data_IF_441466166519
#
_entry.id   IF_441466166519
#
_cell.length_a   1.000
_cell.length_b   1.000
_cell.length_c   1.000
_cell.angle_alpha   90.00
_cell.angle_beta   90.00
_cell.angle_gamma   90.00
#
_symmetry.space_group_name_H-M   'P 1'
#
loop_
_entity.id
_entity.type
_entity.pdbx_description
1 polymer ?
#
# COMPACT_ATOMS: atom_id res chain seq x y z
N UNK A 1 -17.36 0.68 -22.43
CA UNK A 1 -17.60 1.43 -21.41
C UNK A 1 -16.52 2.21 -20.40
N UNK A 2 -16.76 3.48 -20.86
CA UNK A 2 -15.49 4.20 -20.14
C UNK A 2 -16.03 5.91 -20.11
N UNK A 3 -17.74 6.36 -20.24
CA UNK A 3 -18.22 7.29 -20.03
C UNK A 3 -18.33 7.80 -18.42
N UNK A 4 -18.34 6.74 -17.52
CA UNK A 4 -18.42 7.29 -15.96
C UNK A 4 -17.41 7.50 -15.28
N UNK A 5 -16.14 6.67 -15.72
CA UNK A 5 -14.81 7.38 -15.04
C UNK A 5 -14.70 8.62 -15.59
N UNK A 6 -15.02 8.91 -16.67
CA UNK A 6 -14.40 10.48 -17.03
C UNK A 6 -15.26 11.68 -16.69
N UNK A 7 -16.64 11.35 -16.20
CA UNK A 7 -16.86 12.40 -14.98
C UNK A 7 -16.51 12.43 -13.99
N UNK A 8 -15.97 10.87 -13.57
CA UNK A 8 -15.68 10.90 -11.87
C UNK A 8 -14.43 11.68 -11.81
N UNK A 9 -13.34 12.06 -12.94
CA UNK A 9 -12.16 12.55 -12.83
C UNK A 9 -12.47 13.74 -13.16
N UNK A 10 -13.41 14.24 -13.38
CA UNK A 10 -13.74 15.76 -13.55
C UNK A 10 -14.18 16.59 -12.67
N UNK A 11 -15.07 15.44 -11.70
CA UNK A 11 -16.26 16.19 -10.77
C UNK A 11 -15.39 15.99 -9.38
N UNK A 12 -14.47 15.22 -9.01
CA UNK A 12 -13.66 15.05 -8.04
C UNK A 12 -12.72 16.34 -7.65
N UNK A 13 -12.13 16.88 -8.30
CA UNK A 13 -11.11 18.48 -8.24
C UNK A 13 -12.38 19.08 -7.66
N UNK A 14 -13.52 19.27 -8.34
CA UNK A 14 -14.59 20.61 -8.36
C UNK A 14 -15.52 20.33 -6.55
N UNK A 15 -15.43 18.43 -6.17
CA UNK A 15 -16.28 18.77 -5.06
C UNK A 15 -15.24 18.45 -3.72
N UNK A 16 -13.66 18.66 -4.20
CA UNK A 16 -12.37 18.37 -3.16
C UNK A 16 -12.33 19.92 -2.84
N UNK A 17 -12.28 21.15 -3.47
CA UNK A 17 -11.99 22.45 -3.64
C UNK A 17 -12.96 23.11 -3.05
N UNK A 18 -14.24 22.56 -3.68
CA UNK A 18 -16.06 23.20 -2.38
C UNK A 18 -15.89 22.71 -1.04
N UNK A 19 -15.54 21.07 -0.82
CA UNK A 19 -15.17 20.58 0.56
C UNK A 19 -13.86 21.44 1.65
N UNK A 20 -12.75 21.68 1.12
CA UNK A 20 -11.79 22.99 1.00
C UNK A 20 -11.99 23.68 2.04
N UNK A 21 -13.00 24.60 0.36
CA UNK A 21 -13.03 25.83 0.96
C UNK A 21 -14.62 25.71 1.81
N UNK A 22 -14.96 25.17 2.13
CA UNK A 22 -16.46 25.08 3.50
C UNK A 22 -15.70 24.82 4.54
N UNK A 23 -14.54 23.75 4.25
CA UNK A 23 -14.35 23.26 6.01
C UNK A 23 -13.06 24.95 6.41
N UNK A 24 -12.61 25.54 5.66
CA UNK A 24 -11.72 26.79 5.58
C UNK A 24 -13.06 27.75 6.14
N UNK A 25 -13.81 28.31 6.16
CA UNK A 25 -14.80 29.13 6.22
C UNK A 25 -15.60 28.79 7.41
N UNK A 26 -16.01 27.24 7.57
CA UNK A 26 -16.08 26.88 9.19
C UNK A 26 -15.64 27.00 9.84
N UNK A 27 -14.52 26.80 9.84
CA UNK A 27 -13.29 26.65 10.94
C UNK A 27 -12.93 28.38 11.63
N UNK A 28 -12.73 28.85 10.59
CA UNK A 28 -13.03 30.46 10.55
C UNK A 28 -14.06 30.96 11.44
N UNK A 29 -15.31 30.53 11.25
CA UNK A 29 -16.64 30.74 12.03
C UNK A 29 -16.52 30.72 13.62
N UNK A 30 -16.48 29.25 13.28
CA UNK A 30 -15.97 28.00 14.99
C UNK A 30 -14.98 29.05 15.54
N UNK A 31 -13.88 29.79 14.86
CA UNK A 31 -12.67 30.30 15.70
C UNK A 31 -13.26 31.27 16.26
N UNK A 32 -14.56 32.27 15.57
CA UNK A 32 -14.70 33.48 15.61
C UNK A 32 -15.31 33.39 16.79
N UNK A 33 -16.56 32.46 16.78
CA UNK A 33 -17.70 32.07 17.70
C UNK A 33 -17.07 31.97 18.71
N UNK A 34 -15.98 31.07 18.80
CA UNK A 34 -15.13 30.58 20.38
C UNK A 34 -14.67 31.29 20.81
N UNK A 35 -13.76 32.75 20.17
CA UNK A 35 -13.17 33.51 20.92
C UNK A 35 -13.74 34.84 21.36
N UNK A 36 -14.98 34.46 20.43
CA UNK A 36 -16.49 35.79 20.87
C UNK A 36 -16.48 35.83 22.36
N UNK A 37 -16.44 34.12 22.58
CA UNK A 37 -16.65 33.61 24.28
C UNK A 37 -15.34 33.85 25.27
N UNK A 38 -14.48 34.09 24.93
CA UNK A 38 -13.29 34.84 25.77
C UNK A 38 -12.30 33.01 25.24
N UNK A 39 -12.31 32.06 24.48
CA UNK A 39 -11.44 31.32 23.85
C UNK A 39 -10.41 32.01 23.97
N UNK A 40 -8.82 31.59 24.11
CA UNK A 40 -7.62 31.83 23.77
C UNK A 40 -7.60 31.11 22.45
N UNK A 41 -6.41 31.77 21.62
CA UNK A 41 -6.36 30.94 20.47
C UNK A 41 -5.23 29.34 20.60
N UNK A 42 -4.83 29.71 21.64
CA UNK A 42 -3.89 28.36 21.98
C UNK A 42 -4.89 27.30 22.13
N UNK A 43 -5.45 27.17 22.90
CA UNK A 43 -6.59 26.57 23.61
C UNK A 43 -6.99 25.78 22.50
N UNK A 44 -7.92 26.89 21.36
CA UNK A 44 -8.71 26.91 20.21
C UNK A 44 -7.76 25.49 19.11
N UNK A 45 -6.22 25.91 19.33
CA UNK A 45 -5.72 25.24 18.14
C UNK A 45 -5.03 23.80 18.60
N UNK A 46 -4.74 23.80 20.13
CA UNK A 46 -4.68 22.05 20.90
C UNK A 46 -6.05 21.54 20.73
N UNK A 47 -7.21 21.90 20.95
CA UNK A 47 -8.31 21.18 20.72
C UNK A 47 -8.76 20.29 19.58
N UNK A 48 -8.48 21.63 18.27
CA UNK A 48 -8.20 21.33 17.06
C UNK A 48 -7.29 20.28 16.71
N UNK A 49 -6.25 20.46 16.60
CA UNK A 49 -5.36 19.48 16.50
C UNK A 49 -5.77 18.07 17.32
N UNK A 50 -6.19 18.23 18.63
CA UNK A 50 -6.20 16.68 19.21
C UNK A 50 -7.25 15.85 18.72
N UNK A 51 -8.42 16.74 18.51
CA UNK A 51 -9.96 16.23 17.60
C UNK A 51 -9.36 15.25 16.54
N UNK A 52 -8.64 15.92 15.71
CA UNK A 52 -8.20 15.54 14.39
C UNK A 52 -7.13 14.45 13.99
N UNK A 53 -6.12 14.47 15.39
CA UNK A 53 -5.40 12.86 15.67
C UNK A 53 -6.04 11.90 15.91
N UNK A 54 -7.01 12.14 16.92
CA UNK A 54 -8.23 11.27 17.83
C UNK A 54 -8.90 10.66 16.56
N UNK A 55 -9.01 11.36 15.27
CA UNK A 55 -10.08 11.14 14.14
C UNK A 55 -9.09 10.33 13.06
N UNK A 56 -7.82 10.77 12.69
CA UNK A 56 -6.88 10.39 11.39
C UNK A 56 -6.13 9.01 12.27
N UNK A 57 -6.14 8.97 13.48
CA UNK A 57 -5.13 7.87 13.88
C UNK A 57 -5.66 6.21 13.24
N UNK A 58 -6.94 6.02 13.81
CA UNK A 58 -8.31 4.92 13.33
C UNK A 58 -7.93 5.21 11.62
N UNK A 59 -8.70 6.32 11.06
CA UNK A 59 -8.76 6.12 9.94
C UNK A 59 -7.75 5.77 8.92
N UNK A 60 -6.23 6.02 9.18
CA UNK A 60 -5.45 5.99 8.69
C UNK A 60 -4.96 4.57 9.00
N UNK A 61 -5.19 3.84 9.87
CA UNK A 61 -5.22 2.38 10.36
C UNK A 61 -6.08 1.58 9.25
N UNK A 62 -7.50 1.89 9.11
CA UNK A 62 -8.11 1.12 8.88
C UNK A 62 -7.75 1.17 7.06
N UNK A 63 -7.51 2.29 6.21
CA UNK A 63 -7.07 2.95 5.57
C UNK A 63 -6.13 2.12 4.90
N UNK A 64 -5.11 2.03 5.62
CA UNK A 64 -3.88 1.14 5.41
C UNK A 64 -4.37 -0.29 5.16
N UNK A 65 -5.01 -0.83 6.04
CA UNK A 65 -5.47 -2.13 5.84
C UNK A 65 -6.62 -2.96 4.59
N UNK A 66 -7.28 -1.62 4.52
CA UNK A 66 -7.77 -1.44 3.33
C UNK A 66 -6.84 -1.72 1.66
N UNK A 67 -6.47 -0.91 1.76
CA UNK A 67 -5.63 -0.12 0.45
C UNK A 67 -4.64 -1.71 -0.02
N UNK A 68 -4.01 -1.94 1.24
CA UNK A 68 -3.21 -3.42 1.07
C UNK A 68 -3.73 -4.71 0.66
N UNK A 69 -4.52 -4.67 1.15
CA UNK A 69 -5.44 -6.08 0.98
C UNK A 69 -6.18 -5.79 -1.00
N UNK A 70 -6.71 -4.45 -0.92
CA UNK A 70 -7.65 -4.36 -1.79
C UNK A 70 -6.37 -4.64 -3.36
N UNK A 71 -4.98 -3.93 -3.06
CA UNK A 71 -3.70 -4.24 -4.15
C UNK A 71 -3.52 -5.69 -4.10
N UNK A 72 -3.37 -6.48 -2.81
CA UNK A 72 -2.96 -7.85 -2.81
C UNK A 72 -4.18 -8.76 -3.92
N UNK A 73 -5.15 -8.93 -3.45
CA UNK A 73 -6.31 -9.73 -4.18
C UNK A 73 -6.26 -9.05 -5.89
N UNK A 74 -6.01 -7.56 -6.18
CA UNK A 74 -5.99 -7.76 -7.62
C UNK A 74 -4.48 -7.94 -8.51
N UNK A 75 -3.83 -7.62 -7.49
CA UNK A 75 -2.29 -8.12 -8.40
C UNK A 75 -2.33 -9.81 -8.09
N UNK A 76 -2.92 -10.49 -7.31
CA UNK A 76 -3.30 -11.62 -7.40
C UNK A 76 -3.84 -11.99 -8.71
N UNK A 77 -5.33 -11.47 -8.56
CA UNK A 77 -6.17 -11.50 -9.83
C UNK A 77 -5.72 -11.57 -11.26
N UNK A 78 -4.40 -10.55 -11.18
CA UNK A 78 -3.98 -10.51 -12.85
C UNK A 78 -2.86 -10.79 -13.08
N UNK A 79 -2.43 -11.24 -11.86
CA UNK A 79 -0.78 -11.83 -11.96
C UNK A 79 -1.12 -13.87 -12.26
N UNK A 80 -0.93 -13.89 -10.51
CA UNK A 80 -0.90 -15.25 -10.43
C UNK A 80 -1.22 -15.33 -8.82
N UNK A 81 -1.60 -16.86 -8.20
CA UNK A 81 -1.30 -17.10 -6.90
C UNK A 81 0.14 -17.39 -6.76
N UNK A 82 0.95 -18.11 -7.05
CA UNK A 82 2.50 -18.66 -7.34
C UNK A 82 3.05 -17.21 -7.15
N UNK A 83 3.17 -16.23 -7.80
CA UNK A 83 3.52 -14.75 -7.80
C UNK A 83 3.56 -14.07 -6.88
N UNK A 84 2.16 -13.74 -6.07
CA UNK A 84 1.69 -13.21 -4.72
C UNK A 84 2.41 -14.13 -3.83
N UNK A 85 2.78 -15.01 -3.69
CA UNK A 85 3.61 -16.12 -2.88
C UNK A 85 4.86 -15.81 -2.67
N UNK A 86 5.41 -15.78 -4.14
CA UNK A 86 6.35 -15.39 -4.09
C UNK A 86 7.13 -13.81 -3.70
N UNK A 87 6.36 -12.96 -4.07
CA UNK A 87 6.29 -11.54 -3.05
C UNK A 87 6.19 -11.30 -1.58
N UNK A 88 5.01 -12.42 -1.07
CA UNK A 88 5.29 -12.49 0.26
C UNK A 88 6.67 -12.74 0.61
N UNK A 89 7.15 -14.13 0.50
CA UNK A 89 8.64 -14.70 0.43
C UNK A 89 9.42 -13.42 0.49
N UNK A 90 9.55 -12.30 0.36
CA UNK A 90 10.15 -11.37 -0.18
C UNK A 90 9.95 -9.69 1.08
N UNK A 91 8.95 -10.04 1.69
CA UNK A 91 8.48 -9.09 2.60
C UNK A 91 9.59 -9.24 3.83
N UNK A 92 10.57 -10.19 4.63
CA UNK A 92 11.71 -9.26 5.40
C UNK A 92 12.70 -8.80 5.00
N UNK A 93 12.84 -9.09 3.62
CA UNK A 93 14.31 -8.90 3.07
C UNK A 93 13.51 -7.02 2.37
N UNK A 94 12.85 -6.98 1.97
CA UNK A 94 11.78 -5.24 1.54
C UNK A 94 11.99 -4.67 3.18
N UNK A 95 11.50 -5.45 3.73
CA UNK A 95 11.50 -4.67 5.53
C UNK A 95 12.79 -4.71 5.82
N UNK A 96 13.76 -5.39 5.55
CA UNK A 96 14.96 -4.69 5.99
C UNK A 96 15.54 -4.06 5.16
N UNK A 97 15.56 -4.29 4.13
CA UNK A 97 16.36 -2.77 3.36
C UNK A 97 15.83 -1.50 3.37
N UNK A 98 14.39 -1.23 3.59
CA UNK A 98 13.88 0.10 3.74
C UNK A 98 13.93 0.44 5.40
N UNK A 99 14.35 -0.33 6.24
CA UNK A 99 14.80 -0.20 7.49
C UNK A 99 16.43 0.25 7.45
N UNK A 100 16.92 0.63 6.62
CA UNK A 100 18.83 0.72 6.49
C UNK A 100 18.27 1.93 5.45
N UNK A 101 17.56 1.94 4.56
CA UNK A 101 17.15 2.96 3.61
C UNK A 101 16.88 4.40 4.85
N UNK A 102 15.95 4.33 5.66
CA UNK A 102 15.36 4.80 6.65
C UNK A 102 16.29 5.54 7.55
N UNK A 103 17.54 4.80 7.76
CA UNK A 103 18.53 4.79 8.56
C UNK A 103 17.98 4.69 10.00
N UNK A 104 16.83 3.61 10.55
CA UNK A 104 16.19 2.97 11.42
C UNK A 104 17.30 1.75 11.72
N UNK A 105 17.77 1.30 10.91
CA UNK A 105 18.93 0.16 11.44
C UNK A 105 20.80 0.70 11.00
N UNK A 106 21.30 0.42 12.21
CA UNK A 106 22.75 0.54 11.85
C UNK A 106 22.96 -0.79 11.93
N UNK A 107 23.85 -0.76 10.59
CA UNK A 107 24.57 -2.40 10.09
C UNK A 107 26.27 -2.41 10.53
N UNK A 108 26.23 -2.70 11.47
CA UNK A 108 27.46 -3.17 11.43
C UNK A 108 28.22 -4.71 11.44
N UNK A 109 28.97 -4.83 10.29
CA UNK A 109 28.27 -6.00 9.68
C UNK A 109 29.39 -6.99 11.01
N UNK A 110 30.03 -6.71 11.38
CA UNK A 110 30.86 -7.75 12.68
C UNK A 110 30.07 -8.25 13.12
N UNK A 111 29.01 -7.23 13.55
CA UNK A 111 27.84 -8.05 15.01
C UNK A 111 26.68 -8.99 14.47
N UNK A 112 27.04 -10.24 15.13
CA UNK A 112 26.12 -11.28 15.23
C UNK A 112 24.57 -10.60 14.45
N UNK A 113 23.82 -9.90 15.27
CA UNK A 113 22.41 -9.27 15.16
C UNK A 113 23.01 -8.92 13.12
N UNK A 114 23.45 -7.90 13.02
CA UNK A 114 23.70 -7.55 11.64
C UNK A 114 23.97 -8.77 10.80
N UNK A 115 24.53 -9.52 10.99
CA UNK A 115 24.86 -11.15 10.17
C UNK A 115 23.67 -11.94 10.56
N UNK A 116 22.83 -11.99 11.56
CA UNK A 116 21.70 -12.67 11.09
C UNK A 116 20.60 -12.38 10.57
N UNK A 117 20.96 -10.77 10.32
CA UNK A 117 19.35 -9.94 9.54
C UNK A 117 19.49 -10.13 7.90
N UNK A 118 21.09 -10.16 7.51
CA UNK A 118 21.63 -9.81 6.68
C UNK A 118 21.35 -11.51 5.58
N UNK A 119 21.88 -12.51 6.70
CA UNK A 119 21.60 -13.88 6.27
C UNK A 119 20.20 -14.53 6.15
N UNK A 120 19.39 -13.51 7.00
CA UNK A 120 17.81 -13.72 7.05
C UNK A 120 17.47 -13.67 5.53
N UNK A 121 17.75 -12.35 5.13
CA UNK A 121 17.57 -11.69 3.95
C UNK A 121 17.31 -12.42 2.41
N UNK A 122 19.19 -12.90 3.02
CA UNK A 122 19.60 -13.18 1.86
C UNK A 122 18.77 -15.08 1.62
N UNK A 123 18.24 -16.01 2.58
CA UNK A 123 17.50 -16.91 2.74
C UNK A 123 15.97 -16.17 2.15
N UNK A 124 15.57 -15.34 2.53
CA UNK A 124 14.09 -14.52 2.22
C UNK A 124 14.56 -14.57 0.36
N UNK A 125 15.44 -13.87 -0.06
CA UNK A 125 14.97 -13.79 -1.35
C UNK A 125 15.30 -15.36 -2.41
N UNK A 126 16.56 -16.13 -1.64
CA UNK A 126 16.22 -17.51 -2.10
C UNK A 126 15.26 -18.35 -1.69
N UNK A 127 14.40 -17.99 -1.27
CA UNK A 127 13.10 -18.85 -0.73
C UNK A 127 12.11 -18.15 -2.10
N UNK A 128 11.71 -16.89 -2.33
CA UNK A 128 11.42 -16.61 -3.13
C UNK A 128 11.95 -17.01 -4.66
N UNK A 129 12.90 -17.30 -4.69
CA UNK A 129 13.71 -17.94 -6.08
C UNK A 129 13.12 -19.26 -6.42
N UNK A 130 13.36 -20.33 -5.39
CA UNK A 130 12.74 -21.27 -5.15
C UNK A 130 11.22 -21.31 -5.55
N UNK A 131 10.25 -20.64 -5.15
CA UNK A 131 8.59 -20.29 -5.42
C UNK A 131 8.45 -20.16 -6.96
N UNK A 132 9.15 -19.44 -7.62
CA UNK A 132 8.97 -18.96 -8.58
C UNK A 132 9.89 -20.19 -9.70
N UNK A 133 10.74 -21.04 -9.47
CA UNK A 133 11.20 -21.62 -10.19
C UNK A 133 10.87 -23.47 -10.20
N UNK A 134 10.20 -23.12 -9.45
CA UNK A 134 9.17 -24.64 -8.73
C UNK A 134 8.16 -24.80 -9.73
N UNK A 135 8.15 -25.79 -11.14
CA UNK A 135 7.07 -26.20 -11.84
C UNK A 135 6.78 -27.27 -11.18
N UNK A 136 6.06 -27.23 -10.24
CA UNK A 136 4.84 -28.22 -9.79
C UNK A 136 3.83 -29.02 -10.68
N UNK A 137 3.75 -30.64 -10.32
CA UNK A 137 2.34 -30.86 -11.48
C UNK A 137 1.08 -30.56 -11.41
N UNK A 138 0.92 -29.76 -12.37
CA UNK A 138 -0.60 -29.02 -12.54
C UNK A 138 -1.80 -30.20 -12.25
N UNK A 139 -2.00 -29.23 -10.89
CA UNK A 139 -3.29 -29.98 -10.10
C UNK A 139 -4.50 -30.10 -10.40
N UNK A 140 -4.84 -28.90 -11.26
CA UNK A 140 -6.36 -28.57 -11.93
C UNK A 140 -6.61 -28.81 -13.75
N UNK A 141 -6.64 -29.66 -14.28
CA UNK A 141 -6.81 -29.91 -15.94
C UNK A 141 -8.06 -29.44 -15.80
N UNK A 142 -7.85 -28.24 -16.30
CA UNK A 142 -9.75 -27.73 -17.06
C UNK A 142 -8.82 -27.86 -18.64
N UNK A 143 -9.56 -28.35 -19.65
CA UNK A 143 -9.55 -28.65 -21.27
C UNK A 143 -9.91 -27.23 -21.93
N UNK A 144 -9.22 -26.71 -22.44
CA UNK A 144 -9.24 -25.16 -22.91
C UNK A 144 -10.16 -24.98 -24.32
N UNK A 145 -11.21 -24.37 -24.44
CA UNK A 145 -11.60 -24.05 -25.75
C UNK A 145 -10.61 -23.00 -26.51
N UNK A 146 -10.12 -23.50 -27.85
CA UNK A 146 -8.95 -22.68 -28.39
C UNK A 146 -10.26 -21.54 -29.03
N UNK A 147 -10.17 -20.70 -28.65
CA UNK A 147 -10.32 -19.02 -29.55
C UNK A 147 -9.01 -18.12 -29.57
N UNK A 148 -8.80 -17.51 -30.92
CA UNK A 148 -8.20 -16.30 -31.14
C UNK A 148 -7.05 -15.68 -30.26
N UNK A 149 -5.73 -16.26 -30.78
CA UNK A 149 -4.29 -16.59 -29.96
C UNK A 149 -3.86 -14.58 -29.80
N UNK A 150 -3.50 -13.80 -30.71
CA UNK A 150 -2.73 -12.56 -31.03
C UNK A 150 -2.75 -11.98 -29.90
N UNK A 151 -4.47 -11.17 -29.92
CA UNK A 151 -4.27 -10.21 -29.00
C UNK A 151 -4.94 -10.63 -27.91
N UNK A 152 -5.23 -11.81 -27.66
CA UNK A 152 -5.34 -12.36 -26.01
C UNK A 152 -3.82 -12.73 -24.99
N UNK A 153 -2.91 -13.22 -25.86
CA UNK A 153 -1.54 -13.53 -25.14
C UNK A 153 -1.28 -11.77 -24.84
N UNK A 154 -1.41 -10.82 -25.90
CA UNK A 154 -0.93 -9.64 -25.76
C UNK A 154 -1.42 -8.99 -24.47
N UNK A 155 -3.29 -9.47 -24.22
CA UNK A 155 -3.30 -8.12 -23.36
C UNK A 155 -3.30 -9.18 -22.01
N UNK A 156 -2.71 -10.92 -22.11
CA UNK A 156 -2.48 -11.36 -20.54
C UNK A 156 -1.11 -11.18 -20.50
N UNK A 157 -0.04 -10.86 -20.96
CA UNK A 157 1.35 -10.12 -20.58
C UNK A 157 1.50 -8.91 -19.98
N UNK A 158 0.41 -8.07 -20.35
CA UNK A 158 0.10 -6.57 -19.80
C UNK A 158 -0.82 -6.93 -18.71
N UNK A 159 -1.35 -7.71 -18.27
CA UNK A 159 -2.36 -7.77 -17.38
C UNK A 159 -0.99 -8.37 -16.28
N UNK A 160 -0.26 -9.46 -16.48
CA UNK A 160 0.53 -9.83 -15.21
C UNK A 160 1.38 -8.96 -14.82
N UNK A 161 2.21 -7.98 -16.08
CA UNK A 161 3.07 -7.15 -15.94
C UNK A 161 2.54 -6.06 -14.24
N UNK A 162 0.98 -5.54 -14.54
CA UNK A 162 0.37 -4.60 -14.20
C UNK A 162 -0.22 -5.22 -12.69
N UNK A 163 -0.44 -6.85 -12.86
CA UNK A 163 -0.41 -7.24 -11.46
C UNK A 163 0.35 -7.35 -10.42
N UNK A 164 2.03 -7.58 -11.06
CA UNK A 164 3.23 -7.36 -10.25
C UNK A 164 3.42 -6.16 -10.19
N UNK A 165 3.40 -5.50 -10.51
CA UNK A 165 3.61 -4.12 -9.87
C UNK A 165 2.20 -3.81 -8.82
N UNK A 166 1.17 -3.83 -8.48
CA UNK A 166 0.54 -4.03 -8.07
C UNK A 166 0.58 -5.02 -6.66
N UNK A 167 1.30 -6.11 -6.87
CA UNK A 167 2.14 -6.93 -5.73
C UNK A 167 3.29 -6.31 -5.08
N UNK A 168 3.63 -5.69 -5.78
CA UNK A 168 4.88 -5.30 -5.36
C UNK A 168 4.87 -4.01 -4.55
N UNK A 169 4.01 -2.74 -4.70
CA UNK A 169 2.89 -2.26 -3.83
C UNK A 169 2.32 -2.58 -2.51
N UNK A 170 1.83 -3.19 -2.88
CA UNK A 170 1.24 -3.89 -1.76
C UNK A 170 2.07 -4.86 -0.47
N UNK A 171 3.14 -5.66 -0.90
CA UNK A 171 4.31 -5.78 0.15
C UNK A 171 5.36 -4.85 0.34
N UNK A 172 5.73 -3.71 -0.23
CA UNK A 172 6.06 -2.44 -0.15
C UNK A 172 5.19 -1.52 0.88
N UNK A 173 3.95 -1.27 0.94
CA UNK A 173 2.74 -1.05 1.67
C UNK A 173 3.19 -1.93 3.34
N UNK A 174 3.08 -3.08 3.42
CA UNK A 174 2.95 -3.53 4.03
C UNK A 174 4.49 -3.66 4.73
N UNK A 175 5.63 -3.42 4.18
CA UNK A 175 7.06 -3.65 4.98
C UNK A 175 6.91 -2.38 5.40
N UNK A 176 6.41 -0.84 5.12
CA UNK A 176 6.45 0.30 5.33
C UNK A 176 5.60 0.04 6.96
N UNK A 177 4.56 -0.42 6.88
CA UNK A 177 3.52 -0.79 7.64
C UNK A 177 4.75 -1.19 9.57
N UNK A 178 5.37 -2.55 8.63
CA UNK A 178 6.21 -2.80 9.85
C UNK A 178 7.17 -1.41 10.14
N UNK A 179 8.04 -1.14 9.91
CA UNK A 179 8.74 -0.14 10.05
C UNK A 179 8.18 0.55 11.15
N UNK A 180 6.67 1.54 10.71
CA UNK A 180 5.99 2.38 11.22
C UNK A 180 5.58 1.52 12.85
N UNK A 181 5.95 0.76 13.08
CA UNK A 181 4.88 -0.24 14.10
C UNK A 181 6.43 -0.52 15.38
N UNK A 182 7.81 -0.34 14.69
CA UNK A 182 8.53 -0.55 15.50
C UNK A 182 9.31 0.32 16.09
#
# INVERSE_FOLDING_TARGET
>A
MTRGRFCYREVLPFTAMFLVECTNVGLSTIFKAATDKGLDYHVFMVYSYAISTLVLIPMAFIFHRFAAQLLGYRGIELSSPTMGSAMSNLTPACTFILAIVFRMEKLFLRRLSSQAKIIGTLVSIAGAFVVVLYEGPAVIRTASPSITTNAVESSKQANWVIGGALLAADYILISIWYILQV
#
